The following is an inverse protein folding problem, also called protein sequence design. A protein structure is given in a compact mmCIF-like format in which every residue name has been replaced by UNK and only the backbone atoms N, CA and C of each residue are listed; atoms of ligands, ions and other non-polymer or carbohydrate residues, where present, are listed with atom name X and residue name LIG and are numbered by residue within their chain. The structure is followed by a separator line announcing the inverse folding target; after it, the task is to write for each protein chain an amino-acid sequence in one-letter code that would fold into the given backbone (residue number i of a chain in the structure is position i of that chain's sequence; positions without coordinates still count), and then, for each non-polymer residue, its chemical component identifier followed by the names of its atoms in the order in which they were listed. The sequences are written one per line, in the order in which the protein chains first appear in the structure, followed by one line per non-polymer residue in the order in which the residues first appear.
data_IF_638506388234
#
_entry.id   IF_638506388234
#
_cell.length_a   1.000
_cell.length_b   1.000
_cell.length_c   1.000
_cell.angle_alpha   90.00
_cell.angle_beta   90.00
_cell.angle_gamma   90.00
#
_symmetry.space_group_name_H-M   'P 1'
#
loop_
_entity.id
_entity.type
_entity.pdbx_description
1 polymer ?
#
# COMPACT_ATOMS: atom_id res chain seq x y z
N UNK A 1 -26.07 60.75 35.66
CA UNK A 1 -26.96 59.46 35.31
C UNK A 1 -26.46 58.81 34.20
N UNK A 2 -26.52 57.43 33.65
CA UNK A 2 -26.58 56.64 32.77
C UNK A 2 -26.52 57.20 31.42
N UNK A 3 -25.30 56.17 30.56
CA UNK A 3 -25.18 54.80 30.25
C UNK A 3 -26.15 54.14 29.48
N UNK A 4 -25.65 53.94 27.76
CA UNK A 4 -25.98 53.45 27.19
C UNK A 4 -24.90 52.90 26.06
N UNK A 5 -24.13 51.71 26.26
CA UNK A 5 -23.62 51.19 25.30
C UNK A 5 -24.37 50.51 24.18
N UNK A 6 -24.79 50.73 23.07
CA UNK A 6 -25.52 49.50 22.06
C UNK A 6 -24.57 48.70 22.19
N UNK A 7 -24.82 47.44 22.41
CA UNK A 7 -24.18 46.64 22.42
C UNK A 7 -25.37 45.62 21.21
N UNK A 8 -24.35 45.41 20.00
CA UNK A 8 -24.99 44.49 19.34
C UNK A 8 -24.77 43.32 19.67
N UNK A 9 -25.64 42.13 19.82
CA UNK A 9 -25.54 40.81 19.55
C UNK A 9 -25.00 40.04 18.13
N UNK A 10 -23.85 39.60 18.53
CA UNK A 10 -23.13 38.57 17.48
C UNK A 10 -23.83 37.37 17.84
N UNK A 11 -25.02 37.03 16.49
CA UNK A 11 -25.51 35.39 16.78
C UNK A 11 -24.48 34.73 16.02
N UNK A 12 -24.29 33.60 16.64
CA UNK A 12 -23.27 32.92 15.96
C UNK A 12 -23.86 31.79 15.37
N UNK A 13 -23.47 31.64 14.11
CA UNK A 13 -23.10 30.12 13.56
C UNK A 13 -23.89 29.44 13.30
N UNK A 14 -23.73 29.43 12.23
CA UNK A 14 -24.64 27.79 11.20
C UNK A 14 -24.72 27.86 9.93
N UNK A 15 -23.19 27.46 9.60
CA UNK A 15 -22.79 27.12 8.12
C UNK A 15 -23.23 25.65 7.64
N UNK A 16 -24.47 26.04 7.10
CA UNK A 16 -25.38 24.37 6.61
C UNK A 16 -23.51 24.23 5.05
N UNK A 17 -22.68 23.84 5.90
CA UNK A 17 -21.82 23.03 5.06
C UNK A 17 -22.32 21.67 4.64
N UNK A 18 -22.56 21.50 3.18
CA UNK A 18 -23.14 20.31 2.58
C UNK A 18 -21.86 19.13 3.03
N UNK A 19 -22.89 17.86 4.07
CA UNK A 19 -22.22 16.66 4.40
C UNK A 19 -21.15 16.37 3.34
N UNK A 20 -19.87 16.25 3.70
CA UNK A 20 -19.23 15.89 2.69
C UNK A 20 -19.14 14.79 2.47
N UNK A 21 -19.69 14.45 1.26
CA UNK A 21 -19.70 12.91 0.33
C UNK A 21 -18.21 12.52 1.31
N UNK A 22 -17.93 11.60 1.97
CA UNK A 22 -16.92 10.68 2.30
C UNK A 22 -16.45 10.26 0.78
N UNK A 23 -15.82 10.80 0.05
CA UNK A 23 -15.22 9.24 -0.93
C UNK A 23 -14.62 8.22 -0.45
N UNK A 24 -15.62 6.37 -0.96
CA UNK A 24 -15.02 5.87 -0.12
C UNK A 24 -13.89 5.90 -0.30
N UNK A 25 -13.40 5.68 0.97
CA UNK A 25 -11.56 5.41 1.35
C UNK A 25 -11.32 3.84 0.02
N UNK A 26 -10.91 4.39 -0.56
CA UNK A 26 -10.43 3.04 -1.22
C UNK A 26 -9.67 2.73 -0.44
N UNK A 27 -9.33 1.22 0.42
CA UNK A 27 -8.66 0.82 1.09
C UNK A 27 -7.46 0.07 0.32
N UNK A 28 -6.30 0.93 0.15
CA UNK A 28 -5.23 0.60 -0.90
C UNK A 28 -4.37 -0.67 -0.34
N UNK A 29 -5.30 -1.30 1.59
CA UNK A 29 -4.50 -2.31 1.79
C UNK A 29 -5.40 -3.44 1.48
N UNK A 30 -6.67 -2.89 1.22
CA UNK A 30 -7.34 -4.16 0.60
C UNK A 30 -7.01 -4.89 -1.11
N UNK A 31 -7.06 -3.63 -2.18
CA UNK A 31 -6.23 -4.10 -3.23
C UNK A 31 -4.95 -4.29 -3.56
N UNK A 32 -3.90 -4.24 -2.25
CA UNK A 32 -2.69 -4.84 -2.41
C UNK A 32 -2.86 -6.24 -2.10
N UNK A 33 -3.97 -6.79 -1.58
CA UNK A 33 -4.33 -8.29 -1.33
C UNK A 33 -4.39 -8.82 -2.18
N UNK A 34 -5.68 -8.02 -3.10
CA UNK A 34 -6.62 -8.72 -4.12
C UNK A 34 -5.29 -8.79 -5.18
N UNK A 35 -4.77 -7.56 -5.15
CA UNK A 35 -3.78 -7.78 -6.55
C UNK A 35 -2.28 -8.83 -6.37
N UNK A 36 -2.19 -8.82 -5.04
CA UNK A 36 -1.12 -10.11 -4.79
C UNK A 36 -1.52 -11.41 -5.10
N UNK A 37 -2.95 -11.81 -4.54
CA UNK A 37 -3.69 -13.25 -4.54
C UNK A 37 -4.02 -13.31 -6.29
N UNK A 38 -3.88 -12.01 -6.96
CA UNK A 38 -4.11 -12.58 -8.57
C UNK A 38 -2.70 -12.68 -8.67
N UNK A 39 -1.75 -12.11 -8.82
CA UNK A 39 -0.37 -12.56 -8.83
C UNK A 39 0.28 -13.88 -8.58
N UNK A 40 -0.24 -14.37 -7.33
CA UNK A 40 0.26 -15.76 -7.03
C UNK A 40 -0.90 -16.77 -7.58
N UNK A 41 -2.28 -16.06 -7.89
CA UNK A 41 -2.95 -16.78 -8.92
C UNK A 41 -2.29 -17.21 -10.33
N UNK A 42 -1.99 -16.66 -10.69
CA UNK A 42 -0.88 -16.13 -12.32
C UNK A 42 0.25 -17.31 -11.90
N UNK A 43 0.76 -17.31 -10.87
CA UNK A 43 2.11 -17.39 -11.09
C UNK A 43 1.62 -19.53 -10.32
N UNK A 44 0.81 -19.49 -10.15
CA UNK A 44 0.68 -21.05 -9.56
C UNK A 44 -0.04 -21.89 -11.05
N UNK A 45 -0.50 -20.85 -11.65
CA UNK A 45 -0.56 -21.77 -13.32
C UNK A 45 0.57 -21.42 -14.06
N UNK A 46 1.66 -21.12 -13.88
CA UNK A 46 2.53 -21.64 -14.73
C UNK A 46 2.66 -20.31 -15.62
N UNK A 47 2.20 -19.11 -15.25
CA UNK A 47 1.91 -17.90 -16.41
C UNK A 47 3.18 -17.09 -15.48
N UNK A 48 4.38 -17.20 -15.49
CA UNK A 48 5.41 -16.59 -15.05
C UNK A 48 5.31 -15.17 -15.50
N UNK A 49 5.26 -15.07 -16.92
CA UNK A 49 5.58 -13.68 -17.12
C UNK A 49 4.32 -12.62 -16.95
N UNK A 50 3.76 -13.05 -16.48
CA UNK A 50 1.87 -12.45 -16.25
C UNK A 50 2.37 -12.16 -14.54
N UNK A 51 2.63 -13.56 -13.90
CA UNK A 51 2.66 -13.16 -12.62
C UNK A 51 4.08 -11.73 -12.31
N UNK A 52 4.87 -12.18 -13.17
CA UNK A 52 6.05 -10.98 -12.94
C UNK A 52 5.41 -9.47 -12.90
N UNK A 53 4.73 -9.35 -13.78
CA UNK A 53 4.58 -7.98 -14.47
C UNK A 53 3.79 -7.37 -13.42
N UNK A 54 2.71 -8.50 -12.88
CA UNK A 54 1.58 -8.56 -11.84
C UNK A 54 2.44 -7.58 -10.53
N UNK A 55 3.65 -8.84 -9.61
CA UNK A 55 4.92 -8.43 -9.05
C UNK A 55 5.29 -7.50 -9.04
N UNK A 56 6.08 -6.98 -10.03
CA UNK A 56 6.73 -5.56 -10.12
C UNK A 56 5.48 -4.52 -10.04
N UNK A 57 4.47 -4.46 -10.44
CA UNK A 57 3.45 -3.32 -10.25
C UNK A 57 3.40 -3.22 -9.19
N UNK A 58 3.21 -4.13 -8.08
CA UNK A 58 2.67 -4.11 -6.75
C UNK A 58 3.71 -3.60 -6.20
N UNK A 59 5.43 -4.15 -5.97
CA UNK A 59 6.54 -3.56 -5.61
C UNK A 59 7.11 -1.99 -5.94
N UNK A 60 6.44 -1.66 -7.29
CA UNK A 60 6.56 -0.07 -7.28
C UNK A 60 5.46 0.72 -6.75
N UNK A 61 4.41 -0.04 -6.70
CA UNK A 61 3.00 0.55 -5.86
C UNK A 61 3.68 0.71 -4.68
N UNK A 62 4.35 0.05 -3.84
CA UNK A 62 4.49 0.16 -2.54
C UNK A 62 5.92 0.64 -2.09
N UNK A 63 6.84 0.25 -3.25
CA UNK A 63 7.88 1.57 -3.49
C UNK A 63 7.96 3.17 -2.85
N UNK A 64 6.89 3.62 -3.54
CA UNK A 64 6.82 4.83 -3.24
C UNK A 64 5.48 5.22 -2.35
N UNK A 65 4.77 4.30 -1.69
CA UNK A 65 4.21 4.51 -0.23
C UNK A 65 4.94 4.88 0.78
N UNK A 66 4.87 6.38 1.41
CA UNK A 66 5.29 6.78 2.90
C UNK A 66 5.26 5.20 3.84
N UNK A 67 6.23 5.53 4.59
CA UNK A 67 6.25 4.06 5.76
C UNK A 67 4.80 4.95 6.59
N UNK A 68 3.74 6.12 6.39
CA UNK A 68 3.22 6.85 7.75
C UNK A 68 2.01 6.46 6.85
N UNK A 69 1.54 5.53 5.88
CA UNK A 69 0.67 5.37 5.22
C UNK A 69 -0.16 3.59 4.87
N UNK A 70 0.88 3.07 6.05
CA UNK A 70 0.50 1.85 6.59
C UNK A 70 -0.27 1.81 7.77
N UNK A 71 -1.48 1.30 7.84
CA UNK A 71 -2.17 1.71 9.19
C UNK A 71 -2.05 1.06 10.21
N UNK A 72 -2.22 2.02 10.98
CA UNK A 72 -1.80 1.89 12.34
C UNK A 72 -2.29 0.30 13.00
N UNK A 73 -1.32 -0.65 12.83
CA UNK A 73 -1.83 -1.45 13.96
C UNK A 73 -1.79 -3.43 13.25
N UNK A 74 -1.39 -3.12 11.45
CA UNK A 74 -0.79 -3.23 9.77
C UNK A 74 0.81 -4.02 10.06
N UNK A 75 1.12 -3.40 10.70
CA UNK A 75 2.52 -2.99 10.08
C UNK A 75 3.43 -4.27 9.65
N UNK A 76 3.42 -5.32 10.38
CA UNK A 76 3.91 -6.41 9.97
C UNK A 76 3.16 -7.24 8.43
N UNK A 77 1.57 -7.23 8.19
CA UNK A 77 1.05 -7.63 7.07
C UNK A 77 1.31 -6.89 6.11
N UNK A 78 1.55 -5.47 6.46
CA UNK A 78 1.71 -4.49 4.94
C UNK A 78 3.34 -5.42 4.55
N UNK A 79 4.31 -5.17 5.49
CA UNK A 79 5.26 -5.79 5.26
C UNK A 79 5.56 -7.30 4.56
N UNK A 80 4.98 -8.30 5.28
CA UNK A 80 4.77 -9.53 4.53
C UNK A 80 4.39 -9.21 3.19
N UNK A 81 3.23 -8.49 2.47
CA UNK A 81 3.04 -8.95 1.53
C UNK A 81 3.95 -7.99 0.56
N UNK A 82 4.83 -6.88 0.84
CA UNK A 82 5.45 -6.39 0.07
C UNK A 82 7.29 -7.12 0.16
N UNK A 83 6.64 -8.41 0.90
CA UNK A 83 8.13 -9.21 1.08
C UNK A 83 7.77 -10.73 0.12
N UNK A 84 6.46 -11.42 0.17
CA UNK A 84 5.73 -11.84 -0.83
C UNK A 84 5.97 -11.13 -2.60
N UNK A 85 5.53 -9.63 -2.64
CA UNK A 85 5.67 -9.69 -3.85
C UNK A 85 7.40 -9.94 -3.89
N UNK A 86 8.06 -9.13 -3.62
CA UNK A 86 9.50 -9.42 -4.22
C UNK A 86 10.22 -10.85 -4.28
N UNK A 87 9.22 -11.84 -3.26
CA UNK A 87 9.24 -13.18 -3.22
C UNK A 87 9.34 -13.86 -4.66
N UNK A 88 7.64 -13.31 -5.18
CA UNK A 88 6.98 -13.58 -6.15
C UNK A 88 7.52 -13.22 -7.45
N UNK A 89 8.06 -12.18 -7.74
CA UNK A 89 9.43 -11.14 -8.71
C UNK A 89 10.33 -12.41 -8.93
N UNK A 90 11.17 -12.90 -7.45
CA UNK A 90 12.60 -13.55 -7.69
C UNK A 90 12.07 -14.81 -8.44
N UNK A 91 11.19 -15.21 -7.95
CA UNK A 91 10.44 -16.71 -8.19
C UNK A 91 10.10 -17.02 -9.72
N UNK A 92 9.27 -16.07 -10.14
CA UNK A 92 9.00 -16.03 -11.04
C UNK A 92 10.23 -15.45 -12.55
N UNK A 93 11.57 -14.83 -12.07
CA UNK A 93 12.39 -14.53 -12.83
C UNK A 93 13.27 -15.45 -13.02
N UNK A 94 13.06 -16.72 -11.77
CA UNK A 94 13.75 -17.90 -11.90
C UNK A 94 13.45 -19.44 -12.87
N UNK A 95 11.93 -19.34 -12.46
CA UNK A 95 11.11 -20.22 -13.74
C UNK A 95 11.24 -19.57 -15.48
N UNK A 96 11.32 -18.65 -14.80
CA UNK A 96 11.81 -17.69 -16.70
C UNK A 96 13.52 -18.10 -16.86
N UNK A 97 13.64 -18.72 -16.10
CA UNK A 97 15.66 -19.06 -16.44
C UNK A 97 16.30 -17.73 -16.75
N UNK A 98 15.55 -16.37 -16.10
CA UNK A 98 15.89 -14.77 -16.05
C UNK A 98 16.83 -14.76 -14.40
N UNK A 99 17.94 -16.00 -14.46
CA UNK A 99 18.85 -15.97 -13.21
C UNK A 99 19.48 -14.73 -12.90
N UNK A 100 20.12 -13.78 -13.72
CA UNK A 100 20.81 -12.42 -13.25
C UNK A 100 19.71 -11.58 -12.56
N UNK A 101 18.61 -11.31 -13.24
CA UNK A 101 17.61 -10.23 -13.00
C UNK A 101 16.85 -11.04 -12.04
N UNK A 102 16.52 -12.18 -11.09
CA UNK A 102 16.19 -12.73 -10.28
C UNK A 102 17.35 -12.51 -9.05
N UNK A 103 18.08 -12.29 -8.98
CA UNK A 103 19.42 -12.28 -7.50
C UNK A 103 18.86 -10.61 -7.24
N UNK A 104 18.50 -9.40 -8.37
CA UNK A 104 17.71 -8.13 -7.70
C UNK A 104 16.78 -7.96 -6.31
N UNK A 105 15.92 -8.83 -6.99
CA UNK A 105 14.51 -8.66 -5.49
C UNK A 105 15.25 -9.33 -4.46
N UNK A 106 16.08 -10.49 -4.99
CA UNK A 106 16.40 -11.60 -3.42
C UNK A 106 17.49 -10.36 -2.42
N UNK A 107 18.35 -9.72 -3.27
CA UNK A 107 19.24 -8.91 -2.37
C UNK A 107 18.29 -7.57 -1.97
N UNK A 108 17.66 -6.83 -2.59
CA UNK A 108 16.56 -5.94 -1.89
C UNK A 108 15.96 -6.63 -0.55
N UNK A 109 15.34 -7.82 -0.85
CA UNK A 109 14.65 -8.63 0.54
C UNK A 109 15.59 -8.02 1.91
N UNK A 110 16.79 -8.92 1.42
CA UNK A 110 18.00 -9.43 2.55
C UNK A 110 18.38 -8.17 3.16
N UNK A 111 18.62 -7.15 2.24
CA UNK A 111 18.86 -5.10 2.62
C UNK A 111 17.30 -4.89 3.20
N UNK A 112 16.52 -5.07 2.84
CA UNK A 112 15.53 -3.86 3.83
C UNK A 112 14.33 -5.49 4.48
N UNK A 113 14.51 -6.58 5.02
CA UNK A 113 14.18 -7.43 5.84
C UNK A 113 15.20 -8.25 6.55
N UNK A 114 16.23 -8.10 6.99
CA UNK A 114 17.06 -8.65 8.06
C UNK A 114 16.46 -9.92 8.64
N UNK A 115 15.27 -9.65 9.13
CA UNK A 115 14.75 -10.66 9.55
C UNK A 115 14.01 -11.84 9.44
N UNK A 116 14.13 -11.95 8.26
CA UNK A 116 13.67 -13.29 6.95
C UNK A 116 14.38 -15.04 6.81
N UNK A 117 16.08 -14.27 7.43
CA UNK A 117 17.05 -15.80 7.59
C UNK A 117 16.93 -16.62 8.75
N UNK A 118 16.12 -16.09 9.93
CA UNK A 118 16.12 -17.09 10.81
C UNK A 118 14.88 -18.63 10.86
#
# INVERSE_FOLDING_TARGET
MLGMLCLRPLSAIAQDAPAAVNPPRVDLAQISVEKLDFANGLFQRGFYEMALVEYQNLVEEFSDLPAARLPDGQGQAGFERIENAYIGRAESLFFLKRYDEALEPYRVILQKFPQTSQ
#
